data_IF_418539680619
#
_entry.id   IF_418539680619
#
_cell.length_a   1.000
_cell.length_b   1.000
_cell.length_c   1.000
_cell.angle_alpha   90.00
_cell.angle_beta   90.00
_cell.angle_gamma   90.00
#
_symmetry.space_group_name_H-M   'P 1'
#
loop_
_entity.id
_entity.type
_entity.pdbx_description
1 polymer ?
#
# COMPACT_ATOMS: atom_id res chain seq x y z
N UNK A 1 -7.45 -7.32 -8.74
CA UNK A 1 -7.76 -7.91 -7.14
C UNK A 1 -6.63 -7.04 -6.06
N UNK A 2 -5.40 -6.70 -6.37
CA UNK A 2 -4.29 -6.30 -5.54
C UNK A 2 -4.85 -4.88 -4.99
N UNK A 3 -5.27 -3.95 -5.89
CA UNK A 3 -5.73 -2.74 -5.58
C UNK A 3 -6.58 -2.56 -4.58
N UNK A 4 -7.79 -3.14 -4.72
CA UNK A 4 -8.62 -3.13 -3.71
C UNK A 4 -8.05 -3.31 -2.06
N UNK A 5 -7.53 -4.56 -2.26
CA UNK A 5 -6.60 -4.75 -0.91
C UNK A 5 -5.54 -4.13 -0.21
N UNK A 6 -5.02 -2.97 -0.61
CA UNK A 6 -3.99 -1.82 -0.81
C UNK A 6 -5.00 -0.94 0.41
N UNK A 7 -6.10 -0.69 -0.46
CA UNK A 7 -7.30 0.46 0.05
C UNK A 7 -7.57 -0.18 1.06
N UNK A 8 -8.32 -1.26 1.15
CA UNK A 8 -8.86 -1.94 2.55
C UNK A 8 -7.92 -1.59 3.56
N UNK A 9 -6.57 -2.39 3.15
CA UNK A 9 -5.42 -2.17 4.22
C UNK A 9 -4.78 -0.71 5.19
N UNK A 10 -5.12 0.28 3.61
CA UNK A 10 -4.75 1.55 4.37
C UNK A 10 -5.72 2.07 5.19
N UNK A 11 -7.28 1.78 5.21
CA UNK A 11 -8.16 2.13 5.98
C UNK A 11 -8.43 1.59 7.37
N UNK A 12 -8.40 0.04 6.92
CA UNK A 12 -7.93 -0.09 8.23
C UNK A 12 -6.94 -0.27 9.25
N UNK A 13 -5.98 0.61 8.65
CA UNK A 13 -5.15 1.55 9.50
C UNK A 13 -5.30 2.51 9.77
N UNK A 14 -6.67 3.33 9.72
CA UNK A 14 -6.86 4.37 9.76
C UNK A 14 -6.23 5.49 9.11
N UNK A 15 -5.32 5.11 7.85
CA UNK A 15 -4.41 6.52 6.71
C UNK A 15 -5.30 6.95 6.15
N UNK A 16 -5.19 7.89 5.98
CA UNK A 16 -5.47 8.55 4.71
C UNK A 16 -4.31 8.42 3.51
N UNK A 17 -4.92 8.41 2.30
CA UNK A 17 -3.56 8.43 1.26
C UNK A 17 -2.42 9.20 1.27
N UNK A 18 -2.63 10.46 2.30
CA UNK A 18 -1.01 11.40 2.03
C UNK A 18 -0.66 10.96 3.56
N UNK A 19 -1.11 10.74 4.43
CA UNK A 19 -0.89 9.82 5.14
C UNK A 19 0.32 8.77 5.68
N UNK A 20 -0.58 7.57 4.50
CA UNK A 20 0.18 6.43 4.07
C UNK A 20 1.89 7.28 2.95
N UNK A 21 1.19 8.14 2.28
CA UNK A 21 2.35 8.10 1.26
C UNK A 21 3.64 9.60 2.09
N UNK A 22 2.82 9.74 3.25
CA UNK A 22 4.20 10.64 4.02
C UNK A 22 4.58 9.08 4.63
N UNK A 23 4.13 8.34 5.32
CA UNK A 23 5.00 7.53 5.64
C UNK A 23 5.84 6.67 5.17
N UNK A 24 5.66 6.12 3.85
CA UNK A 24 6.29 5.69 2.52
C UNK A 24 7.27 6.38 2.36
N UNK A 25 7.61 7.75 2.22
CA UNK A 25 8.33 9.04 1.87
C UNK A 25 7.77 8.67 0.31
N UNK A 26 7.03 9.07 -0.23
CA UNK A 26 6.01 9.24 -1.27
C UNK A 26 5.01 10.06 -1.37
N UNK A 27 5.08 10.39 -2.92
CA UNK A 27 3.73 11.25 -3.27
C UNK A 27 2.53 11.21 -3.32
N UNK A 28 0.92 11.54 -2.79
CA UNK A 28 0.35 11.40 -3.08
C UNK A 28 0.03 10.48 -3.89
N UNK A 29 -0.01 11.25 -5.17
CA UNK A 29 -0.44 10.90 -6.80
C UNK A 29 -0.10 9.09 -6.83
N UNK A 30 1.27 8.93 -6.28
CA UNK A 30 1.71 7.35 -6.42
C UNK A 30 0.62 6.08 -5.53
N UNK A 31 0.28 6.68 -4.48
CA UNK A 31 -0.64 6.02 -3.56
C UNK A 31 -1.94 5.84 -4.43
N UNK A 32 -2.15 7.07 -4.89
CA UNK A 32 -3.60 7.10 -6.14
C UNK A 32 -3.39 5.91 -7.23
N UNK A 33 -2.69 6.17 -7.61
CA UNK A 33 -2.12 4.96 -8.75
C UNK A 33 -1.78 3.60 -8.65
N UNK A 34 -1.37 3.53 -7.81
CA UNK A 34 -1.86 2.15 -6.99
C UNK A 34 -3.12 1.16 -6.52
N UNK A 35 -3.64 2.67 -5.85
CA UNK A 35 -5.00 2.14 -5.50
C UNK A 35 -5.92 2.38 -6.70
N UNK A 36 -5.98 2.67 -7.63
CA UNK A 36 -6.71 2.34 -9.21
C UNK A 36 -6.46 1.16 -9.69
N UNK A 37 -5.20 0.60 -9.83
CA UNK A 37 -4.72 -0.40 -10.80
C UNK A 37 -4.03 -0.29 -11.67
N UNK A 38 -3.77 1.43 -12.08
CA UNK A 38 -3.05 2.15 -13.09
C UNK A 38 -1.62 1.63 -13.35
N UNK A 39 -1.26 1.32 -11.69
CA UNK A 39 -0.12 0.92 -12.17
C UNK A 39 0.65 -0.40 -10.91
N UNK A 40 1.33 -1.18 -11.80
CA UNK A 40 1.78 -2.56 -11.47
C UNK A 40 2.41 -2.50 -9.70
N UNK A 41 2.30 -2.77 -9.07
CA UNK A 41 3.23 -2.89 -7.46
C UNK A 41 4.09 -3.91 -7.26
N UNK A 42 5.84 -3.17 -7.14
CA UNK A 42 6.71 -3.97 -6.78
C UNK A 42 6.69 -4.49 -5.38
N UNK A 43 7.12 -6.12 -5.27
CA UNK A 43 7.36 -6.65 -3.74
C UNK A 43 7.76 -5.95 -2.98
N UNK A 44 8.88 -5.19 -2.96
CA UNK A 44 9.32 -3.65 -2.46
C UNK A 44 8.45 -3.00 -1.89
N UNK A 45 7.35 -2.35 -2.85
CA UNK A 45 6.53 -1.39 -2.69
C UNK A 45 5.60 -2.24 -1.73
N UNK A 46 5.06 -3.54 -1.38
CA UNK A 46 3.93 -3.96 -0.76
C UNK A 46 4.57 -4.32 0.65
N UNK A 47 5.91 -4.49 0.49
CA UNK A 47 7.21 -4.76 1.91
C UNK A 47 6.76 -2.93 2.81
N UNK A 48 7.11 -2.37 1.93
CA UNK A 48 6.96 -0.86 2.42
C UNK A 48 5.59 -0.52 3.38
N UNK A 49 4.37 -1.14 2.05
CA UNK A 49 3.46 -0.57 2.17
C UNK A 49 2.50 -1.34 3.81
N UNK A 50 3.36 -2.52 3.92
CA UNK A 50 3.00 -3.43 4.83
C UNK A 50 3.55 -2.94 5.97
N UNK A 51 4.58 -2.81 5.76
CA UNK A 51 5.75 -1.66 7.28
C UNK A 51 4.84 -0.54 7.61
N UNK A 52 4.00 0.44 6.74
CA UNK A 52 3.76 1.47 6.52
C UNK A 52 2.82 1.75 7.65
N UNK A 53 1.92 0.49 7.34
CA UNK A 53 0.65 0.18 7.95
C UNK A 53 0.36 -0.46 9.19
N UNK A 54 1.72 -1.32 9.42
CA UNK A 54 1.80 -1.90 11.27
C UNK A 54 1.22 -3.31 10.46
N UNK A 55 1.56 -3.58 9.50
CA UNK A 55 1.24 -5.34 9.57
C UNK A 55 2.38 -5.92 8.78
N UNK A 56 2.84 -6.95 9.14
CA UNK A 56 3.15 -8.22 8.94
C UNK A 56 3.27 -8.72 7.45
N UNK A 57 4.17 -8.28 6.71
CA UNK A 57 3.98 -9.18 5.35
C UNK A 57 4.29 -10.66 5.20
N UNK A 58 3.74 -11.35 4.74
CA UNK A 58 3.65 -12.87 4.69
C UNK A 58 3.41 -13.24 3.38
N UNK A 59 4.95 -13.49 2.37
CA UNK A 59 4.70 -14.20 0.93
C UNK A 59 4.86 -15.47 1.35
N UNK A 60 3.77 -16.62 0.77
CA UNK A 60 3.79 -17.60 0.86
C UNK A 60 3.83 -18.64 -0.90
N UNK A 61 4.70 -19.46 -0.97
CA UNK A 61 4.74 -19.61 -2.54
C UNK A 61 4.11 -21.37 -1.71
N UNK A 62 2.92 -22.08 -2.83
CA UNK A 62 2.40 -23.19 -3.11
C UNK A 62 3.15 -24.18 -3.89
#
# INVERSE_FOLDING_TARGET
>A
MAAWELRKLRQKARLSQQALAKKMDVKREFISRIESGEQNVTIATLYKIADAVGKEFKFTFK
#
